data_IF_778753009379
#
_entry.id   IF_778753009379
#
_cell.length_a   1.000
_cell.length_b   1.000
_cell.length_c   1.000
_cell.angle_alpha   90.00
_cell.angle_beta   90.00
_cell.angle_gamma   90.00
#
_symmetry.space_group_name_H-M   'P 1'
#
loop_
_entity.id
_entity.type
_entity.pdbx_description
1 polymer ?
#
# COMPACT_ATOMS: atom_id res chain seq x y z
N UNK A 1 -0.94 7.76 10.13
CA UNK A 1 -1.70 7.82 8.99
C UNK A 1 -2.04 9.34 9.55
N UNK A 2 -1.76 10.51 8.08
CA UNK A 2 -1.59 11.86 8.34
C UNK A 2 -3.02 12.68 7.67
N UNK A 3 -4.04 13.25 8.50
CA UNK A 3 -5.52 13.54 7.94
C UNK A 3 -5.35 14.17 6.57
N UNK A 4 -4.39 14.94 6.44
CA UNK A 4 -3.71 15.44 4.92
C UNK A 4 -4.13 14.39 3.81
N UNK A 5 -3.75 12.89 4.12
CA UNK A 5 -4.45 11.56 3.11
C UNK A 5 -5.33 11.72 3.34
N UNK A 6 -6.51 12.24 3.98
CA UNK A 6 -7.61 11.91 4.47
C UNK A 6 -8.71 13.09 3.81
N UNK A 7 -7.93 13.86 3.30
CA UNK A 7 -8.40 14.65 2.77
C UNK A 7 -10.06 14.05 1.81
N UNK A 8 -11.44 14.76 2.23
CA UNK A 8 -12.74 13.88 1.21
C UNK A 8 -12.75 13.05 2.07
N UNK A 9 -12.50 12.54 3.04
CA UNK A 9 -12.94 11.04 4.05
C UNK A 9 -13.34 11.84 5.41
N UNK A 10 -14.58 10.90 5.51
CA UNK A 10 -15.07 11.08 7.20
C UNK A 10 -14.40 9.99 7.38
N UNK A 11 -13.49 10.14 8.89
CA UNK A 11 -12.78 9.19 9.61
C UNK A 11 -13.20 9.65 11.02
N UNK A 12 -12.10 8.90 11.92
CA UNK A 12 -12.61 8.40 13.42
C UNK A 12 -11.26 8.22 14.34
N UNK A 13 -11.39 8.80 14.82
CA UNK A 13 -9.85 8.63 15.80
C UNK A 13 -9.68 8.29 17.09
N UNK A 14 -8.49 6.87 17.47
CA UNK A 14 -8.77 6.85 18.83
C UNK A 14 -7.04 6.88 19.26
N UNK A 15 -7.08 8.16 20.08
CA UNK A 15 -5.62 7.97 21.19
C UNK A 15 -5.72 7.44 22.21
N UNK A 16 -4.46 7.26 22.71
CA UNK A 16 -4.12 7.34 24.57
C UNK A 16 -4.52 8.03 25.21
N UNK A 17 -5.35 8.09 25.77
CA UNK A 17 -5.79 9.28 27.26
C UNK A 17 -5.67 8.67 28.39
N UNK A 18 -4.92 7.65 28.57
CA UNK A 18 -5.03 7.00 29.96
C UNK A 18 -2.99 7.83 30.21
N UNK A 19 -3.22 7.73 31.83
CA UNK A 19 -1.73 7.55 32.61
C UNK A 19 -1.77 9.47 32.42
N UNK A 20 -0.21 9.40 32.75
CA UNK A 20 0.79 10.43 33.17
C UNK A 20 0.86 11.44 31.55
N UNK A 21 0.63 10.47 30.56
CA UNK A 21 1.18 11.39 29.19
C UNK A 21 0.29 11.14 28.42
N UNK A 22 -1.01 11.50 28.03
CA UNK A 22 -1.95 11.36 27.55
C UNK A 22 -1.72 11.97 26.06
N UNK A 23 -2.33 11.26 24.75
CA UNK A 23 -1.76 12.21 23.72
C UNK A 23 -2.02 13.67 23.18
N UNK A 24 -1.57 14.39 23.04
CA UNK A 24 -1.29 16.25 22.57
C UNK A 24 -2.44 15.97 21.08
N UNK A 25 -2.33 14.77 20.47
CA UNK A 25 -3.10 15.00 18.98
C UNK A 25 -4.84 15.04 19.64
N UNK A 26 -5.50 15.63 18.14
CA UNK A 26 -7.05 15.36 18.64
C UNK A 26 -7.71 13.94 18.13
N UNK A 27 -8.56 13.94 18.98
CA UNK A 27 -8.69 12.26 18.53
C UNK A 27 -10.66 12.69 19.13
N UNK A 28 -11.63 11.34 18.63
CA UNK A 28 -12.70 11.22 19.06
C UNK A 28 -13.10 10.31 20.58
N UNK A 29 -12.24 9.45 20.45
CA UNK A 29 -12.39 8.65 21.46
C UNK A 29 -11.02 7.90 22.10
N UNK A 30 -10.75 7.71 23.21
CA UNK A 30 -9.89 6.61 24.06
C UNK A 30 -9.58 5.66 23.48
N UNK A 31 -8.14 5.08 23.24
CA UNK A 31 -7.42 3.89 22.16
C UNK A 31 -7.84 3.06 23.53
N UNK A 32 -8.74 2.58 23.49
CA UNK A 32 -9.44 1.62 24.64
C UNK A 32 -10.25 0.10 23.78
N UNK A 33 -9.78 -1.13 24.42
CA UNK A 33 -10.35 -2.18 23.79
C UNK A 33 -11.95 -2.47 23.11
N UNK A 34 -12.54 -1.44 24.51
CA UNK A 34 -14.32 -1.47 24.38
C UNK A 34 -14.53 -0.31 23.09
N UNK A 35 -13.74 0.62 22.86
CA UNK A 35 -14.75 2.06 21.97
C UNK A 35 -13.71 1.37 20.86
N UNK A 36 -13.00 0.72 20.88
CA UNK A 36 -12.56 0.43 19.37
C UNK A 36 -13.22 -0.35 18.96
N UNK A 37 -13.54 -1.61 19.18
CA UNK A 37 -14.42 -2.90 18.94
C UNK A 37 -15.96 -1.94 18.97
N UNK A 38 -16.04 -1.62 19.89
CA UNK A 38 -17.75 -0.75 19.48
C UNK A 38 -18.03 -0.15 18.54
N UNK A 39 -16.86 0.68 18.22
CA UNK A 39 -16.76 2.15 16.82
C UNK A 39 -16.10 1.24 16.19
N UNK A 40 -15.74 0.62 15.41
CA UNK A 40 -15.89 -0.62 14.33
C UNK A 40 -16.70 -1.57 14.37
N UNK A 41 -17.44 -2.36 15.26
CA UNK A 41 -18.66 -2.96 14.96
C UNK A 41 -19.62 -2.53 14.91
N UNK A 42 -19.95 -0.74 14.51
CA UNK A 42 -21.20 -0.35 14.76
C UNK A 42 -21.01 0.54 12.89
N UNK A 43 -19.49 0.78 12.51
CA UNK A 43 -19.39 1.30 11.59
C UNK A 43 -19.19 0.98 10.47
N UNK A 44 -18.87 1.99 8.97
CA UNK A 44 -18.83 1.55 8.19
C UNK A 44 -17.02 1.79 7.58
N UNK A 45 -16.60 1.17 7.79
CA UNK A 45 -15.07 1.94 7.30
C UNK A 45 -14.59 0.86 6.36
N UNK A 46 -14.31 1.53 5.40
CA UNK A 46 -13.12 1.28 4.49
C UNK A 46 -12.01 0.58 4.22
N UNK A 47 -11.59 1.88 5.08
CA UNK A 47 -10.43 1.49 5.32
C UNK A 47 -9.89 1.52 7.01
N UNK A 48 -9.13 0.42 7.98
CA UNK A 48 -9.26 0.64 9.46
C UNK A 48 -7.24 0.35 9.53
N UNK A 49 -6.56 1.35 10.04
CA UNK A 49 -5.34 2.23 10.43
C UNK A 49 -4.91 1.58 11.87
N UNK A 50 -4.24 1.16 12.06
CA UNK A 50 -3.63 1.22 13.48
C UNK A 50 -1.95 1.55 13.81
N UNK A 51 -1.54 2.03 14.78
CA UNK A 51 -0.35 1.86 15.15
C UNK A 51 -0.11 1.70 16.74
N UNK A 52 0.37 0.32 17.26
CA UNK A 52 0.92 0.38 18.60
C UNK A 52 2.06 -1.20 18.61
N UNK A 53 1.80 -1.29 20.21
CA UNK A 53 2.62 -3.25 19.93
C UNK A 53 1.83 -4.06 19.77
N UNK A 54 2.28 -5.25 19.50
CA UNK A 54 1.38 -6.23 18.58
C UNK A 54 1.95 -7.55 19.20
N UNK A 55 1.35 -8.69 19.30
CA UNK A 55 1.65 -9.97 19.15
C UNK A 55 1.00 -10.72 18.04
N UNK A 56 0.54 -11.92 17.72
CA UNK A 56 0.08 -13.09 17.56
C UNK A 56 -1.83 -12.68 18.10
N UNK A 57 -1.53 -12.29 19.36
CA UNK A 57 -3.24 -12.61 19.24
C UNK A 57 -3.64 -11.00 19.18
N UNK A 58 -3.09 -9.97 18.69
CA UNK A 58 -3.65 -8.38 18.76
C UNK A 58 -2.69 -6.99 19.14
N UNK A 59 -3.18 -6.32 18.94
CA UNK A 59 -2.33 -4.57 18.97
C UNK A 59 -3.04 -4.16 20.24
N UNK A 60 -2.05 -3.64 21.09
CA UNK A 60 -2.19 -2.96 22.37
C UNK A 60 -1.43 -1.75 22.41
N UNK A 61 -2.17 -0.61 23.37
CA UNK A 61 -1.68 0.24 24.13
C UNK A 61 -0.65 0.57 24.57
N UNK A 62 0.43 1.44 25.05
CA UNK A 62 1.11 1.50 26.39
C UNK A 62 1.01 3.06 26.92
N UNK A 63 0.76 3.53 28.22
CA UNK A 63 0.57 4.42 28.84
C UNK A 63 1.72 4.61 30.17
N UNK A 64 2.20 5.78 30.68
CA UNK A 64 2.37 5.64 31.80
C UNK A 64 2.09 5.49 33.13
N UNK A 65 1.54 4.86 33.88
CA UNK A 65 0.62 4.89 34.56
C UNK A 65 0.71 5.73 36.32
N UNK A 66 1.42 4.98 36.42
CA UNK A 66 2.59 6.65 37.84
C UNK A 66 3.59 6.85 37.34
N UNK A 67 4.14 7.88 38.33
CA UNK A 67 5.59 8.15 38.83
C UNK A 67 5.74 8.24 40.29
N UNK A 68 7.30 7.94 40.15
CA UNK A 68 7.63 7.16 41.76
C UNK A 68 8.05 8.79 42.01
N UNK A 69 7.75 9.66 41.74
CA UNK A 69 8.62 11.07 41.67
C UNK A 69 9.67 12.29 41.32
N UNK A 70 10.47 11.20 40.40
CA UNK A 70 11.22 11.65 39.18
C UNK A 70 10.72 12.49 38.19
N UNK A 71 9.45 12.15 37.92
CA UNK A 71 8.82 12.58 37.01
C UNK A 71 10.08 12.06 35.47
N UNK A 72 10.30 10.61 35.37
CA UNK A 72 11.03 9.77 34.36
C UNK A 72 10.05 8.70 34.09
N UNK A 73 9.67 8.11 33.19
CA UNK A 73 9.04 6.97 33.02
C UNK A 73 10.24 5.78 32.76
N UNK A 74 9.48 4.80 33.80
CA UNK A 74 10.20 3.84 33.71
C UNK A 74 9.29 2.33 33.77
N UNK A 75 10.01 1.30 33.60
CA UNK A 75 9.42 -0.33 33.16
C UNK A 75 8.18 -0.74 34.12
N UNK A 76 8.96 -0.66 35.52
CA UNK A 76 7.67 -0.56 36.03
C UNK A 76 6.42 0.92 36.68
N UNK A 77 6.67 1.22 35.98
CA UNK A 77 6.15 2.50 35.58
C UNK A 77 5.08 2.28 34.49
N UNK A 78 5.39 1.91 33.17
CA UNK A 78 4.83 1.39 32.59
C UNK A 78 3.68 0.32 32.34
N UNK A 79 2.44 0.67 31.88
CA UNK A 79 1.04 -0.32 31.51
C UNK A 79 1.24 -0.60 30.38
N UNK A 80 0.46 -1.92 29.85
CA UNK A 80 -0.09 -1.58 28.66
C UNK A 80 -1.44 -2.46 28.73
N UNK A 81 -2.00 -2.52 27.51
CA UNK A 81 -3.37 -3.51 27.29
C UNK A 81 -3.71 -3.29 25.91
N UNK A 82 -4.69 -4.48 25.12
CA UNK A 82 -5.35 -4.60 24.54
C UNK A 82 -6.40 -3.74 23.83
N UNK A 83 -6.16 -2.67 22.32
CA UNK A 83 -6.69 -1.71 21.88
C UNK A 83 -7.89 -2.92 21.21
N UNK A 84 -7.34 -3.82 20.64
CA UNK A 84 -7.89 -4.78 19.59
C UNK A 84 -7.62 -6.08 19.87
N UNK A 85 -8.33 -7.32 20.44
CA UNK A 85 -7.75 -8.32 20.59
C UNK A 85 -8.49 -9.87 20.00
N UNK A 86 -7.71 -10.54 19.19
CA UNK A 86 -8.42 -12.25 18.41
C UNK A 86 -9.41 -12.40 18.83
N UNK A 87 -9.61 -12.41 20.06
CA UNK A 87 -11.33 -12.45 20.64
C UNK A 87 -12.76 -11.80 20.69
N UNK A 88 -12.27 -10.54 19.95
CA UNK A 88 -13.21 -9.83 19.38
C UNK A 88 -13.58 -9.47 17.94
N UNK A 89 -12.75 -10.29 17.26
CA UNK A 89 -12.96 -10.13 15.86
C UNK A 89 -14.44 -10.49 15.02
N UNK A 90 -14.76 -12.28 15.56
CA UNK A 90 -15.86 -12.41 15.44
C UNK A 90 -17.44 -11.22 15.32
N UNK A 91 -16.95 -10.04 16.50
CA UNK A 91 -17.93 -9.26 16.85
C UNK A 91 -17.85 -7.96 15.88
N UNK A 92 -16.96 -8.45 14.99
CA UNK A 92 -16.77 -6.68 14.02
C UNK A 92 -17.50 -6.73 13.03
N UNK A 93 -17.54 -5.42 12.42
CA UNK A 93 -18.74 -5.27 11.38
C UNK A 93 -18.22 -5.84 9.93
N UNK A 94 -18.68 -6.85 9.38
CA UNK A 94 -18.17 -8.44 8.13
C UNK A 94 -19.40 -7.78 6.76
N UNK A 95 -20.15 -6.51 7.23
CA UNK A 95 -20.99 -6.10 5.96
C UNK A 95 -20.09 -4.80 5.25
N UNK A 96 -19.23 -3.88 5.69
CA UNK A 96 -18.59 -3.42 5.60
C UNK A 96 -16.75 -3.58 5.70
N UNK A 97 -15.93 -4.72 5.22
CA UNK A 97 -15.02 -5.60 5.46
C UNK A 97 -13.76 -4.10 5.73
N UNK A 98 -13.02 -4.21 6.20
CA UNK A 98 -12.09 -2.92 5.60
C UNK A 98 -10.93 -3.77 5.35
N UNK A 99 -10.39 -2.86 4.46
CA UNK A 99 -8.82 -2.89 4.33
C UNK A 99 -7.78 -2.15 5.03
N UNK A 100 -7.29 -2.96 6.01
CA UNK A 100 -6.18 -2.97 7.68
C UNK A 100 -5.15 -3.07 6.96
N UNK A 101 -3.96 -1.59 7.14
CA UNK A 101 -2.77 -1.57 7.67
C UNK A 101 -2.65 -2.32 9.43
N UNK A 102 -2.13 -3.34 9.76
CA UNK A 102 -1.26 -3.58 11.52
C UNK A 102 -0.30 -2.90 11.44
N UNK A 103 0.13 -1.71 11.50
CA UNK A 103 1.53 -1.37 12.02
C UNK A 103 1.97 -1.78 13.67
N UNK A 104 2.24 -2.95 13.77
CA UNK A 104 2.48 -4.03 14.87
C UNK A 104 2.81 -4.77 14.71
N UNK A 105 3.90 -5.46 15.69
CA UNK A 105 4.74 -6.18 15.80
C UNK A 105 3.48 -8.05 15.79
N UNK A 106 4.19 -8.68 15.20
CA UNK A 106 3.91 -10.43 14.96
C UNK A 106 2.16 -10.30 14.70
N UNK A 107 1.57 -9.24 14.26
CA UNK A 107 0.07 -9.26 13.85
C UNK A 107 -0.05 -10.43 13.10
N UNK A 108 0.44 -11.39 12.59
CA UNK A 108 0.58 -12.22 11.43
C UNK A 108 1.49 -13.44 11.49
N UNK A 109 2.01 -13.63 12.61
CA UNK A 109 2.93 -14.81 12.92
C UNK A 109 1.98 -15.98 13.11
N UNK A 110 2.57 -17.17 13.47
CA UNK A 110 1.75 -18.72 14.00
C UNK A 110 0.86 -18.45 12.55
N UNK A 111 0.21 -20.00 12.63
CA UNK A 111 -1.04 -20.37 12.09
C UNK A 111 -2.12 -19.58 13.34
N UNK A 112 -2.40 -19.21 14.33
CA UNK A 112 -3.50 -18.34 14.71
C UNK A 112 -2.88 -17.09 15.35
N UNK A 113 -3.34 -16.21 14.77
CA UNK A 113 -2.87 -14.61 14.55
C UNK A 113 -4.32 -14.01 14.27
N UNK A 114 -4.33 -12.69 14.75
CA UNK A 114 -5.11 -11.72 14.30
C UNK A 114 -5.20 -11.16 12.73
N UNK A 115 -4.29 -11.04 11.94
CA UNK A 115 -4.68 -11.13 10.83
C UNK A 115 -5.39 -12.09 9.82
N UNK A 116 -4.84 -13.59 10.04
CA UNK A 116 -6.01 -14.35 9.40
C UNK A 116 -7.59 -14.07 10.10
N UNK A 117 -7.52 -14.02 11.25
CA UNK A 117 -8.84 -13.94 12.46
C UNK A 117 -9.48 -13.08 11.29
N UNK A 118 -9.14 -11.41 10.92
CA UNK A 118 -9.51 -10.12 10.55
C UNK A 118 -10.14 -10.72 8.97
N UNK A 119 -8.88 -11.52 8.46
CA UNK A 119 -9.76 -12.16 6.83
C UNK A 119 -10.68 -12.76 6.82
N UNK A 120 -10.87 -13.61 8.39
CA UNK A 120 -12.14 -14.30 8.30
C UNK A 120 -13.38 -13.51 9.12
N UNK A 121 -13.51 -12.26 9.37
CA UNK A 121 -14.26 -11.62 9.85
C UNK A 121 -13.87 -10.16 9.66
N UNK A 122 -14.25 -9.19 9.59
CA UNK A 122 -14.05 -7.84 9.27
C UNK A 122 -13.23 -7.07 8.76
N UNK A 123 -12.39 -7.80 7.46
CA UNK A 123 -11.17 -7.64 7.13
C UNK A 123 -11.15 -7.90 5.30
N UNK A 124 -11.31 -7.00 4.56
CA UNK A 124 -11.29 -7.31 2.88
C UNK A 124 -9.69 -7.82 2.47
N UNK A 125 -8.98 -7.23 3.19
CA UNK A 125 -6.96 -7.56 2.89
C UNK A 125 -6.52 -6.89 4.52
N UNK A 126 -5.54 -7.19 4.79
CA UNK A 126 -4.68 -7.08 5.67
C UNK A 126 -3.17 -7.49 5.49
N UNK A 127 -2.48 -6.02 6.07
CA UNK A 127 -0.78 -5.95 5.89
C UNK A 127 -0.26 -5.98 7.37
N UNK A 128 0.02 -7.06 7.37
CA UNK A 128 0.99 -7.09 9.10
C UNK A 128 2.33 -7.75 8.74
N UNK A 129 2.78 -7.70 10.35
CA UNK A 129 4.24 -7.96 10.59
C UNK A 129 4.07 -9.69 10.55
N UNK A 130 4.79 -10.60 9.61
CA UNK A 130 5.20 -11.91 10.25
C UNK A 130 5.95 -12.11 11.16
N UNK A 131 6.80 -11.14 12.06
CA UNK A 131 7.56 -11.21 12.96
C UNK A 131 8.07 -9.75 13.56
N UNK A 132 8.88 -9.11 13.79
CA UNK A 132 8.90 -7.76 14.81
C UNK A 132 9.13 -6.63 13.32
N UNK A 133 8.08 -5.77 13.81
CA UNK A 133 7.86 -4.45 13.02
C UNK A 133 8.88 -2.86 13.97
N UNK A 134 9.50 -2.61 13.25
CA UNK A 134 10.10 -1.58 13.78
C UNK A 134 9.25 0.03 13.56
N UNK A 135 9.64 0.77 14.38
CA UNK A 135 9.08 2.34 14.54
C UNK A 135 9.75 3.16 14.40
N UNK A 136 10.02 4.90 14.17
CA UNK A 136 10.45 5.65 14.44
C UNK A 136 9.86 6.14 15.24
N UNK A 137 10.43 6.74 16.43
CA UNK A 137 10.31 7.11 17.53
C UNK A 137 10.16 8.89 17.30
N UNK A 138 8.93 9.43 17.67
CA UNK A 138 8.13 10.92 17.24
C UNK A 138 8.25 11.11 15.67
N UNK A 139 7.67 10.01 14.84
CA UNK A 139 7.57 9.97 13.52
C UNK A 139 6.52 11.10 13.50
N UNK A 140 6.73 12.21 12.09
CA UNK A 140 5.68 13.36 11.94
C UNK A 140 6.38 13.41 10.47
N UNK A 141 7.26 13.19 9.70
CA UNK A 141 6.85 13.29 8.39
C UNK A 141 7.26 11.73 7.72
N UNK A 142 6.12 11.34 6.67
CA UNK A 142 5.97 10.29 5.70
C UNK A 142 7.41 9.98 5.56
N UNK A 143 8.56 10.51 4.94
CA UNK A 143 10.20 10.32 5.14
C UNK A 143 10.95 9.75 6.07
N UNK A 144 10.34 9.95 7.29
CA UNK A 144 11.26 9.59 8.73
C UNK A 144 11.54 7.45 8.41
N UNK A 145 10.86 7.45 7.72
CA UNK A 145 10.90 5.80 7.94
C UNK A 145 10.27 5.00 8.64
N UNK A 146 10.69 3.56 8.54
CA UNK A 146 9.98 2.51 9.42
C UNK A 146 8.66 2.36 8.89
N UNK A 147 7.90 1.23 9.43
CA UNK A 147 6.62 1.07 9.56
C UNK A 147 5.74 2.17 9.19
N UNK A 148 5.77 3.37 9.92
CA UNK A 148 4.60 4.31 9.85
C UNK A 148 4.80 4.98 8.66
N UNK A 149 5.88 4.71 7.77
CA UNK A 149 6.37 5.67 6.42
C UNK A 149 6.03 4.67 5.19
N UNK A 150 6.25 3.25 5.46
CA UNK A 150 5.60 2.36 4.66
C UNK A 150 4.02 2.03 4.49
N UNK A 151 2.92 2.26 5.93
CA UNK A 151 1.79 2.27 6.40
C UNK A 151 1.38 3.23 5.50
N UNK A 152 1.93 4.52 5.86
CA UNK A 152 1.50 5.72 5.32
C UNK A 152 1.52 5.81 3.34
N UNK A 153 2.61 5.63 3.09
CA UNK A 153 3.05 5.10 1.34
C UNK A 153 1.79 4.09 0.94
N UNK A 154 1.58 2.88 1.81
CA UNK A 154 0.29 1.92 1.24
C UNK A 154 -0.81 2.78 1.51
N UNK A 155 -1.04 3.70 1.77
CA UNK A 155 -2.57 4.09 1.93
C UNK A 155 -2.42 5.41 0.48
N UNK A 156 -1.26 6.10 0.68
CA UNK A 156 -1.16 6.98 -0.37
C UNK A 156 -1.34 6.07 -1.80
N UNK A 157 -0.38 5.08 -2.40
CA UNK A 157 -0.71 4.40 -3.21
C UNK A 157 -2.02 3.95 -3.73
N UNK A 158 -2.66 3.55 -2.73
CA UNK A 158 -3.97 3.26 -2.49
C UNK A 158 -5.39 4.32 -2.60
N UNK A 159 -5.27 5.44 -2.04
CA UNK A 159 -6.23 6.14 -1.84
C UNK A 159 -5.85 7.44 -2.86
N UNK A 160 -4.68 7.96 -2.88
CA UNK A 160 -4.72 8.76 -3.82
C UNK A 160 -4.16 8.88 -5.43
N UNK A 161 -3.44 7.66 -5.80
CA UNK A 161 -3.01 6.93 -6.88
C UNK A 161 -4.08 5.90 -7.05
N UNK A 162 -4.40 5.48 -6.45
CA UNK A 162 -6.02 4.54 -6.87
C UNK A 162 -5.28 3.26 -7.30
N UNK A 163 -4.27 2.86 -6.40
CA UNK A 163 -3.65 1.68 -6.98
C UNK A 163 -4.53 0.36 -5.97
N UNK A 164 -4.43 -1.16 -7.10
CA UNK A 164 -4.77 -2.20 -5.81
C UNK A 164 -4.05 -2.27 -4.94
N UNK A 165 -4.60 -2.92 -4.07
CA UNK A 165 -4.36 -3.31 -2.79
C UNK A 165 -2.85 -3.86 -3.31
N UNK A 166 -2.73 -4.53 -3.76
CA UNK A 166 -1.38 -5.40 -4.01
C UNK A 166 0.01 -4.94 -4.18
N UNK A 167 -0.64 -3.65 -5.48
CA UNK A 167 0.41 -2.83 -6.37
C UNK A 167 0.61 -1.77 -5.35
N UNK A 168 -0.49 -1.15 -4.48
CA UNK A 168 -0.14 -0.19 -3.62
C UNK A 168 1.07 -0.37 -2.22
N UNK A 169 1.12 -2.03 -2.57
CA UNK A 169 2.33 -2.53 -1.36
C UNK A 169 3.26 -2.61 -1.71
N UNK A 170 3.09 -3.08 -3.23
CA UNK A 170 4.99 -3.12 -4.10
C UNK A 170 5.10 -1.59 -4.37
N UNK A 171 4.28 -0.77 -4.88
CA UNK A 171 4.86 0.48 -4.89
C UNK A 171 5.41 1.35 -4.07
N UNK A 172 4.55 0.97 -2.78
CA UNK A 172 4.79 1.79 -1.18
C UNK A 172 6.35 0.80 -0.54
N UNK A 173 6.54 -0.55 -0.72
CA UNK A 173 7.67 -1.21 -0.60
C UNK A 173 9.06 -0.61 -1.84
N UNK A 174 8.91 -0.30 -3.11
CA UNK A 174 9.34 0.35 -4.01
C UNK A 174 9.68 2.09 -3.45
N UNK A 175 9.21 2.55 -3.11
CA UNK A 175 9.28 3.49 -2.73
C UNK A 175 10.32 4.12 -1.80
N UNK A 176 9.46 2.87 -0.81
CA UNK A 176 10.32 3.48 0.76
C UNK A 176 11.81 2.85 0.80
N UNK A 177 12.48 1.40 -0.35
CA UNK A 177 13.76 1.39 -0.94
C UNK A 177 14.66 2.04 -1.35
N UNK A 178 13.58 3.09 -2.41
CA UNK A 178 14.26 3.82 -3.43
C UNK A 178 14.61 5.45 -2.37
N UNK A 179 14.14 5.98 -1.37
CA UNK A 179 14.05 6.99 -1.02
C UNK A 179 14.02 7.06 0.52
N UNK A 180 13.63 5.90 1.22
CA UNK A 180 13.87 6.04 2.66
C UNK A 180 14.27 5.20 3.72
N UNK A 181 15.06 4.63 2.79
CA UNK A 181 16.25 3.29 3.10
C UNK A 181 17.27 3.94 3.36
N UNK A 182 16.94 4.14 4.95
CA UNK A 182 17.91 4.78 5.94
C UNK A 182 18.54 4.00 6.64
N UNK A 183 20.06 3.74 7.10
CA UNK A 183 20.66 3.70 8.08
C UNK A 183 19.99 4.01 9.83
N UNK A 184 19.42 3.15 10.25
CA UNK A 184 19.17 3.19 11.56
C UNK A 184 20.21 3.97 12.55
N UNK A 185 19.83 4.90 12.63
CA UNK A 185 21.03 5.63 13.54
C UNK A 185 21.22 5.37 14.88
N UNK A 186 20.45 4.36 15.48
CA UNK A 186 20.36 3.71 16.71
C UNK A 186 20.98 2.28 16.87
N UNK A 187 20.85 2.01 15.72
CA UNK A 187 21.18 0.26 15.50
C UNK A 187 23.12 -0.07 14.96
N UNK A 188 23.21 -1.11 15.87
CA UNK A 188 25.01 -1.09 15.47
C UNK A 188 24.95 -1.72 13.71
N UNK A 189 24.02 -2.51 13.40
CA UNK A 189 23.75 -3.06 12.09
C UNK A 189 22.70 -1.68 11.79
N UNK A 190 23.06 -0.75 10.59
CA UNK A 190 22.34 -0.10 10.55
C UNK A 190 21.06 0.10 9.91
N UNK A 191 21.16 -0.86 8.97
CA UNK A 191 20.71 -1.25 7.76
C UNK A 191 18.74 -2.21 7.88
N UNK A 192 19.21 -3.03 9.38
CA UNK A 192 18.84 -4.07 9.01
C UNK A 192 17.09 -4.13 9.56
N UNK A 193 16.95 -2.83 10.31
CA UNK A 193 15.51 -2.63 10.56
C UNK A 193 14.55 -2.22 9.79
N UNK A 194 15.08 -1.18 8.60
CA UNK A 194 14.84 -1.10 7.17
C UNK A 194 14.09 -2.11 6.37
N UNK A 195 15.11 -2.93 6.44
CA UNK A 195 15.12 -4.60 5.57
C UNK A 195 14.01 -5.29 6.36
N UNK A 196 14.02 -5.42 7.65
CA UNK A 196 12.74 -6.46 8.45
C UNK A 196 11.62 -5.73 8.02
N UNK A 197 11.14 -4.42 7.94
CA UNK A 197 9.92 -3.79 7.55
C UNK A 197 9.66 -4.01 6.46
N UNK A 198 10.56 -3.92 5.77
CA UNK A 198 10.15 -4.41 3.85
C UNK A 198 10.26 -5.67 3.68
N UNK A 199 10.32 -6.78 4.61
CA UNK A 199 10.11 -8.48 4.32
C UNK A 199 9.02 -8.49 5.03
N UNK A 200 8.92 -7.96 6.21
CA UNK A 200 7.75 -9.05 7.10
C UNK A 200 6.33 -8.53 7.32
N UNK A 201 6.67 -7.26 6.34
CA UNK A 201 4.51 -6.69 6.29
C UNK A 201 4.17 -7.40 4.76
N UNK A 202 3.03 -8.49 4.98
CA UNK A 202 2.77 -8.94 4.69
C UNK A 202 1.39 -8.94 3.87
N UNK A 203 0.55 -8.65 2.24
CA UNK A 203 -0.61 -8.20 2.53
C UNK A 203 -1.42 -10.42 2.25
N UNK A 204 -2.02 -10.35 3.41
CA UNK A 204 -3.04 -11.45 3.49
C UNK A 204 -4.61 -10.73 2.42
N UNK A 205 -4.93 -11.62 1.38
CA UNK A 205 -6.17 -11.20 0.54
C UNK A 205 -6.01 -11.06 -0.21
N UNK A 206 -6.67 -10.39 -1.52
CA UNK A 206 -6.88 -10.35 -2.84
C UNK A 206 -5.89 -9.56 -3.01
N UNK A 207 -4.55 -9.56 -3.47
CA UNK A 207 -3.70 -8.16 -4.22
C UNK A 207 -4.29 -7.71 -5.28
N UNK A 208 -5.34 -8.31 -6.17
CA UNK A 208 -6.40 -7.08 -7.16
C UNK A 208 -7.18 -6.57 -6.78
N UNK A 209 -7.54 -6.41 -5.54
CA UNK A 209 -8.77 -5.38 -4.61
C UNK A 209 -8.69 -4.37 -4.71
N UNK A 210 -9.57 -4.05 -5.73
CA UNK A 210 -10.03 -1.96 -5.16
C UNK A 210 -10.93 -1.50 -4.15
N UNK A 211 -10.25 -0.17 -3.60
CA UNK A 211 -11.05 0.31 -2.58
C UNK A 211 -12.46 0.19 -2.88
N UNK A 212 -12.84 0.15 -3.72
CA UNK A 212 -14.75 0.34 -4.09
C UNK A 212 -15.36 -0.98 -4.46
N UNK A 213 -14.23 -1.79 -4.36
CA UNK A 213 -15.26 -3.09 -4.19
C UNK A 213 -15.50 -3.65 -6.10
N UNK A 214 -15.97 -4.80 -6.64
CA UNK A 214 -15.87 -5.16 -8.04
C UNK A 214 -17.31 -5.25 -7.68
N UNK A 215 -18.42 -4.12 -8.29
CA UNK A 215 -19.85 -4.27 -8.32
C UNK A 215 -20.37 -5.12 -9.41
N UNK A 216 -20.82 -6.24 -9.30
CA UNK A 216 -21.01 -7.57 -10.31
C UNK A 216 -21.76 -7.14 -11.71
N UNK A 217 -21.29 -7.00 -12.88
CA UNK A 217 -22.22 -6.76 -14.28
C UNK A 217 -21.58 -5.34 -14.19
N UNK A 218 -20.92 -4.12 -13.89
CA UNK A 218 -20.47 -3.08 -14.00
C UNK A 218 -18.74 -3.38 -14.28
N UNK A 219 -19.05 -2.19 -16.09
CA UNK A 219 -17.21 -2.72 -16.24
C UNK A 219 -16.80 -1.83 -15.56
N UNK A 220 -15.34 -2.42 -15.34
CA UNK A 220 -14.56 -1.41 -14.16
C UNK A 220 -13.94 0.25 -14.21
N UNK A 221 -15.26 0.68 -13.92
CA UNK A 221 -15.21 1.94 -13.92
C UNK A 221 -14.33 2.31 -12.79
N UNK A 222 -13.03 3.02 -13.21
CA UNK A 222 -11.87 4.10 -12.84
C UNK A 222 -10.23 3.61 -12.68
N UNK A 223 -9.69 3.66 -13.99
CA UNK A 223 -9.20 5.10 -13.96
C UNK A 223 -9.09 5.37 -15.31
N UNK A 224 -9.19 6.33 -16.16
CA UNK A 224 -9.47 7.07 -17.38
C UNK A 224 -7.62 6.39 -18.06
N UNK A 225 -7.83 4.86 -18.08
CA UNK A 225 -6.66 4.54 -19.37
C UNK A 225 -7.74 3.86 -20.16
N UNK A 226 -8.73 4.26 -20.39
CA UNK A 226 -10.18 3.93 -21.15
C UNK A 226 -9.96 4.79 -22.84
N UNK A 227 -8.89 4.80 -23.23
CA UNK A 227 -8.78 4.51 -24.92
C UNK A 227 -7.87 3.59 -25.11
N UNK A 228 -6.76 2.54 -24.81
CA UNK A 228 -6.13 1.46 -25.14
C UNK A 228 -6.63 0.05 -24.80
N UNK A 229 -7.41 -0.85 -25.65
CA UNK A 229 -8.11 -1.59 -25.30
C UNK A 229 -7.16 -2.76 -25.28
N UNK A 230 -5.81 -3.14 -25.21
CA UNK A 230 -4.54 -3.88 -24.98
C UNK A 230 -3.77 -3.65 -25.57
N UNK A 231 -2.30 -3.53 -24.78
CA UNK A 231 -0.87 -3.60 -25.39
C UNK A 231 -0.14 -5.38 -24.86
N UNK A 232 -0.22 -5.81 -25.94
CA UNK A 232 0.09 -7.29 -25.93
C UNK A 232 1.85 -7.43 -26.64
N UNK A 233 2.71 -8.48 -25.67
CA UNK A 233 3.35 -8.59 -26.35
C UNK A 233 3.62 -10.21 -27.09
N UNK A 234 4.75 -10.31 -28.24
CA UNK A 234 4.39 -11.81 -28.90
C UNK A 234 6.10 -12.15 -29.36
N UNK A 235 6.88 -12.61 -28.21
CA UNK A 235 6.57 -13.72 -26.98
C UNK A 235 5.93 -12.78 -26.00
N UNK A 236 6.01 -13.31 -24.98
CA UNK A 236 5.45 -12.30 -23.54
C UNK A 236 6.43 -12.58 -22.64
N UNK A 237 7.88 -13.06 -23.02
CA UNK A 237 9.58 -13.01 -22.59
C UNK A 237 10.18 -12.71 -23.84
N UNK A 238 10.50 -11.41 -24.19
CA UNK A 238 11.32 -10.99 -25.72
C UNK A 238 12.80 -11.73 -25.43
N UNK A 239 13.32 -12.49 -26.43
CA UNK A 239 14.28 -12.62 -26.16
C UNK A 239 15.60 -11.50 -27.55
N UNK A 240 15.58 -11.57 -28.58
CA UNK A 240 16.02 -10.78 -29.15
C UNK A 240 15.10 -10.28 -30.73
N UNK A 241 14.07 -10.78 -30.62
CA UNK A 241 13.10 -10.29 -31.79
C UNK A 241 11.52 -10.68 -31.35
N UNK A 242 10.39 -9.07 -30.88
CA UNK A 242 9.02 -9.66 -30.28
C UNK A 242 8.49 -8.75 -31.20
N UNK A 243 7.06 -8.77 -30.81
CA UNK A 243 5.97 -8.21 -31.57
C UNK A 243 4.98 -7.76 -30.63
N UNK A 244 5.03 -5.83 -30.45
CA UNK A 244 4.08 -5.25 -29.84
C UNK A 244 2.92 -5.31 -30.59
N UNK A 245 1.51 -5.18 -29.83
CA UNK A 245 0.30 -5.47 -30.49
C UNK A 245 -0.36 -4.59 -29.85
N UNK A 246 -0.85 -3.75 -29.87
CA UNK A 246 -1.57 -2.50 -29.60
C UNK A 246 -3.32 -2.36 -30.21
N UNK A 247 -4.10 -1.75 -29.26
CA UNK A 247 -5.31 -1.51 -30.41
C UNK A 247 -5.71 0.11 -29.81
N UNK A 248 -5.93 0.67 -30.87
CA UNK A 248 -6.55 2.53 -30.82
C UNK A 248 -7.82 2.33 -31.34
N UNK A 249 -8.33 3.17 -29.83
CA UNK A 249 -9.82 3.61 -30.43
C UNK A 249 -10.35 4.22 -31.25
N UNK A 250 -9.27 4.98 -31.57
CA UNK A 250 -9.92 6.11 -32.78
C UNK A 250 -8.84 6.48 -34.00
N UNK A 251 -8.86 7.59 -34.37
CA UNK A 251 -7.74 7.60 -35.72
C UNK A 251 -6.73 8.37 -35.03
N UNK A 252 -5.86 8.96 -34.98
CA UNK A 252 -5.23 9.90 -34.54
C UNK A 252 -3.33 9.68 -34.82
N UNK A 253 -2.52 10.16 -34.61
CA UNK A 253 -1.21 10.36 -34.01
C UNK A 253 -1.28 9.28 -32.97
N UNK A 254 0.13 8.87 -33.25
CA UNK A 254 0.47 7.77 -31.81
C UNK A 254 1.96 7.93 -32.23
N UNK A 255 2.18 7.57 -30.74
CA UNK A 255 4.16 7.59 -29.89
C UNK A 255 4.47 6.56 -29.31
N UNK A 256 5.04 5.47 -29.71
CA UNK A 256 5.46 4.19 -28.85
C UNK A 256 6.77 4.25 -28.53
N UNK A 257 6.85 4.40 -27.25
CA UNK A 257 7.87 4.73 -26.51
C UNK A 257 8.34 3.84 -25.46
N UNK A 258 9.68 3.18 -25.16
CA UNK A 258 10.28 2.46 -24.61
C UNK A 258 11.13 2.87 -23.57
N UNK A 259 10.88 2.62 -21.90
CA UNK A 259 11.46 2.75 -20.51
C UNK A 259 12.20 2.21 -20.32
N UNK A 260 13.38 1.99 -19.37
CA UNK A 260 13.48 1.28 -18.56
C UNK A 260 13.09 1.43 -16.76
N UNK A 261 13.54 0.23 -16.17
CA UNK A 261 12.97 0.16 -15.00
C UNK A 261 12.78 1.56 -13.67
N UNK A 262 13.74 2.51 -14.29
CA UNK A 262 13.75 3.67 -13.17
C UNK A 262 12.93 4.72 -13.89
N UNK A 263 12.10 4.72 -14.86
CA UNK A 263 11.38 5.64 -15.61
C UNK A 263 11.75 6.62 -16.53
N UNK A 264 13.47 6.27 -16.96
CA UNK A 264 14.14 6.94 -18.12
C UNK A 264 13.74 6.35 -19.63
N UNK A 265 13.31 7.49 -20.84
CA UNK A 265 13.04 7.00 -21.98
C UNK A 265 14.36 6.39 -22.67
N UNK A 266 14.49 4.99 -22.88
CA UNK A 266 15.47 5.02 -23.68
C UNK A 266 15.66 5.33 -25.49
N UNK A 267 14.02 4.54 -25.89
CA UNK A 267 14.00 5.23 -27.06
C UNK A 267 12.32 5.19 -27.63
N UNK A 268 12.17 5.63 -28.68
CA UNK A 268 10.46 5.80 -29.62
C UNK A 268 10.68 4.74 -30.21
N UNK A 269 9.98 4.01 -30.48
CA UNK A 269 10.02 3.11 -30.94
C UNK A 269 9.64 2.78 -32.02
N UNK A 270 7.73 4.02 -32.32
CA UNK A 270 7.17 3.80 -33.57
C UNK A 270 6.42 5.52 -33.19
N UNK A 271 6.40 6.53 -34.51
CA UNK A 271 5.89 7.37 -34.64
C UNK A 271 4.88 7.65 -35.94
N UNK A 272 3.66 7.93 -35.82
CA UNK A 272 2.74 7.82 -37.01
C UNK A 272 1.65 8.38 -37.08
N UNK A 273 0.20 8.00 -38.15
CA UNK A 273 -0.72 8.60 -38.12
C UNK A 273 -1.50 7.22 -38.36
N UNK A 274 -2.02 6.90 -37.62
CA UNK A 274 -2.71 5.64 -37.72
C UNK A 274 -4.18 5.50 -37.42
N UNK A 275 -4.80 4.24 -38.33
CA UNK A 275 -6.67 4.18 -38.13
C UNK A 275 -7.14 3.71 -36.49
N UNK A 276 -8.18 3.98 -36.15
CA UNK A 276 -8.76 3.11 -35.11
C UNK A 276 -8.98 1.35 -35.76
N UNK A 277 -8.36 0.54 -34.56
CA UNK A 277 -8.33 -0.98 -34.63
C UNK A 277 -7.05 -1.56 -34.20
N UNK A 278 -6.79 -2.78 -34.26
CA UNK A 278 -5.54 -3.55 -34.00
C UNK A 278 -4.30 -2.83 -34.96
N UNK A 279 -2.83 -2.94 -34.61
CA UNK A 279 -2.15 -2.77 -34.69
C UNK A 279 -0.70 -3.29 -34.41
N UNK A 280 0.31 -3.73 -35.13
CA UNK A 280 1.37 -4.42 -34.80
C UNK A 280 2.41 -3.68 -35.17
N UNK A 281 3.59 -4.07 -34.07
CA UNK A 281 5.09 -3.48 -34.48
C UNK A 281 6.43 -4.38 -33.97
N UNK A 282 6.97 -4.47 -35.25
CA UNK A 282 8.23 -5.20 -34.58
C UNK A 282 9.19 -4.54 -33.62
N UNK A 283 9.44 -5.68 -32.65
CA UNK A 283 10.39 -4.80 -31.19
C UNK A 283 11.78 -5.93 -31.79
N UNK A 284 12.59 -5.03 -32.50
CA UNK A 284 14.52 -5.28 -31.98
C UNK A 284 15.04 -4.60 -30.85
N UNK A 285 15.54 -5.85 -30.42
CA UNK A 285 15.84 -5.59 -28.70
C UNK A 285 17.41 -5.99 -28.62
N UNK A 286 18.19 -6.71 -29.21
CA UNK A 286 19.45 -7.06 -29.78
C UNK A 286 20.60 -5.91 -29.14
N UNK A 287 20.87 -4.53 -28.78
CA UNK A 287 20.94 -3.79 -27.92
C UNK A 287 20.79 -3.49 -26.71
N UNK A 288 19.44 -3.79 -26.33
CA UNK A 288 18.90 -3.83 -24.89
C UNK A 288 19.86 -4.79 -24.07
N UNK A 289 19.85 -4.50 -22.64
CA UNK A 289 20.31 -5.51 -21.24
C UNK A 289 18.98 -5.88 -21.07
N UNK A 290 19.37 -7.48 -20.92
CA UNK A 290 18.64 -8.42 -19.82
C UNK A 290 17.05 -7.28 -18.87
N UNK A 291 16.64 -7.74 -18.71
CA UNK A 291 15.46 -7.04 -17.52
C UNK A 291 14.09 -6.55 -17.72
N UNK A 292 13.93 -5.60 -16.83
CA UNK A 292 12.77 -5.36 -16.83
C UNK A 292 12.51 -3.74 -17.39
N UNK A 293 11.28 -3.49 -18.80
CA UNK A 293 11.17 -2.14 -19.46
C UNK A 293 9.52 -1.95 -19.59
N UNK A 294 9.61 -0.93 -19.49
CA UNK A 294 8.06 -0.58 -19.73
C UNK A 294 7.85 0.25 -21.34
N UNK A 295 6.64 -0.31 -22.10
CA UNK A 295 6.29 0.10 -22.87
C UNK A 295 5.05 1.84 -22.76
N UNK A 296 4.85 2.63 -23.62
CA UNK A 296 3.92 3.56 -23.63
C UNK A 296 3.57 3.91 -25.35
N UNK A 297 2.14 3.64 -24.83
CA UNK A 297 1.48 3.84 -26.08
C UNK A 297 0.52 5.47 -26.19
N UNK A 298 1.11 6.10 -26.93
CA UNK A 298 0.54 7.84 -27.10
C UNK A 298 -0.29 7.94 -27.84
N UNK A 299 -1.86 8.33 -28.24
CA UNK A 299 -2.47 8.32 -28.56
C UNK A 299 -2.53 10.42 -29.37
N UNK A 300 -2.80 10.79 -30.06
CA UNK A 300 -3.34 12.08 -30.03
C UNK A 300 -4.31 12.45 -31.29
N UNK A 301 -5.24 12.91 -30.91
CA UNK A 301 -6.70 12.74 -31.62
C UNK A 301 -7.67 14.04 -31.35
N UNK A 302 -8.51 14.83 -32.02
CA UNK A 302 -9.05 15.73 -31.69
C UNK A 302 -8.80 16.96 -30.87
N UNK A 303 -7.18 17.10 -30.64
CA UNK A 303 -7.09 17.90 -29.66
C UNK A 303 -7.17 17.35 -27.83
N UNK A 304 -6.99 16.00 -28.06
CA UNK A 304 -6.68 15.29 -26.73
C UNK A 304 -5.94 13.98 -26.69
N UNK A 305 -4.87 13.96 -25.92
CA UNK A 305 -4.12 12.70 -25.82
C UNK A 305 -4.65 11.89 -24.88
N UNK A 306 -4.45 10.77 -24.83
CA UNK A 306 -4.64 9.58 -24.22
C UNK A 306 -3.43 8.71 -24.17
N UNK A 307 -2.34 7.49 -23.35
CA UNK A 307 -1.95 6.84 -23.47
C UNK A 307 -1.93 5.63 -22.17
N UNK A 308 -1.51 4.53 -23.00
CA UNK A 308 -1.91 3.21 -22.57
C UNK A 308 -0.38 2.50 -22.07
N UNK A 309 -0.10 1.74 -21.01
CA UNK A 309 1.23 1.25 -20.34
C UNK A 309 1.36 -0.26 -20.72
N UNK A 310 2.56 -0.87 -20.45
CA UNK A 310 2.63 -2.16 -20.20
C UNK A 310 3.97 -2.52 -20.36
N UNK A 311 3.95 -3.91 -19.54
CA UNK A 311 5.42 -3.52 -18.94
C UNK A 311 6.02 -5.22 -19.58
N UNK A 312 7.22 -5.29 -20.14
CA UNK A 312 7.83 -6.29 -20.93
C UNK A 312 9.17 -6.90 -20.29
N UNK A 313 9.22 -8.06 -20.46
CA UNK A 313 10.34 -8.68 -19.88
C UNK A 313 11.24 -9.11 -21.59
N UNK A 314 12.79 -8.62 -21.25
CA UNK A 314 13.71 -8.77 -22.43
C UNK A 314 14.77 -9.58 -21.53
N UNK A 315 15.29 -10.54 -22.48
CA UNK A 315 15.95 -11.84 -22.17
C UNK A 315 16.98 -12.34 -23.10
#
# INVERSE_FOLDING_TARGET
MKDSLLSGWTYTRGYEEAGLCPSIYTHEFALTQSNVVSTWSSGQFAITNWSGHGNSDGAYRKWWAWDDGDSIPESNEIQSGPFIYISNIPSLNDAYPSIVFAASCSNAEDTDNIARSLIGNGGAGVVAATTYGWYTPAWDDPEDGNVMSLDYYFYYYMLREGRKVGDALFDAKVYYFNYIYFPDPYGGDPEWTCQQNMLDYTLFGDPSLVREGIVPGVADYRTSDAAFSEIQFYPSIVSAHGTIKYTLPCDGAVTIMLFNSVGQRIETLHTGKEKAGCHTIALRNTHLARGVYFIKVQLESGGQSVSGRNKIIIY
#
